data_IF_762928126300
#
_entry.id   IF_762928126300
#
_cell.length_a   1.000
_cell.length_b   1.000
_cell.length_c   1.000
_cell.angle_alpha   90.00
_cell.angle_beta   90.00
_cell.angle_gamma   90.00
#
_symmetry.space_group_name_H-M   'P 1'
#
loop_
_entity.id
_entity.type
_entity.pdbx_description
1 polymer ?
#
# COMPACT_ATOMS: atom_id res chain seq x y z
N UNK A 1 8.06 13.80 -9.02
CA UNK A 1 7.10 13.97 -8.63
C UNK A 1 6.85 15.22 -6.88
N UNK A 2 6.54 16.15 -6.54
CA UNK A 2 7.17 17.00 -5.41
C UNK A 2 6.80 16.16 -4.47
N UNK A 3 8.00 16.22 -3.56
CA UNK A 3 8.03 15.54 -2.14
C UNK A 3 6.62 15.75 -1.15
N UNK A 4 6.13 16.89 -1.09
CA UNK A 4 4.42 16.99 -0.32
C UNK A 4 3.81 16.17 -0.38
N UNK A 5 3.64 15.64 -2.17
CA UNK A 5 2.28 15.14 -2.91
C UNK A 5 2.89 13.63 -2.61
N UNK A 6 3.80 13.44 -2.86
CA UNK A 6 4.17 11.92 -2.56
C UNK A 6 4.27 11.71 -0.88
N UNK A 7 4.59 12.28 0.06
CA UNK A 7 4.13 11.92 1.06
C UNK A 7 2.74 12.12 1.29
N UNK A 8 2.19 13.14 1.01
CA UNK A 8 0.75 13.01 1.38
C UNK A 8 -0.22 12.17 0.65
N UNK A 9 0.16 11.31 -0.50
CA UNK A 9 0.16 9.58 -1.34
C UNK A 9 0.16 8.74 -0.91
N UNK A 10 1.13 8.82 0.36
CA UNK A 10 1.40 7.54 0.99
C UNK A 10 0.74 7.83 2.44
N UNK A 11 0.57 8.77 2.74
CA UNK A 11 -0.15 9.37 3.94
C UNK A 11 -1.75 9.16 4.04
N UNK A 12 -2.29 9.04 2.92
CA UNK A 12 -3.53 8.54 2.36
C UNK A 12 -3.56 7.43 2.68
N UNK A 13 -2.62 6.68 2.41
CA UNK A 13 -3.12 4.96 2.42
C UNK A 13 -2.77 4.18 4.16
N UNK A 14 -2.29 4.89 5.09
CA UNK A 14 -2.01 4.39 6.21
C UNK A 14 -2.58 4.53 7.09
N UNK A 15 -3.86 5.17 7.88
CA UNK A 15 -5.42 5.20 8.25
C UNK A 15 -5.73 4.23 7.75
N UNK A 16 -6.24 3.72 7.05
CA UNK A 16 -6.42 2.05 6.89
C UNK A 16 -5.82 0.96 7.34
N UNK A 17 -4.68 0.98 7.31
CA UNK A 17 -3.74 0.01 7.75
C UNK A 17 -3.72 -0.03 9.14
N UNK A 18 -3.35 1.20 9.76
CA UNK A 18 -3.38 1.57 11.37
C UNK A 18 -4.21 0.98 11.71
N UNK A 19 -6.11 1.55 11.18
CA UNK A 19 -7.20 1.10 11.30
C UNK A 19 -7.63 -0.34 11.37
N UNK A 20 -7.03 -1.12 10.69
CA UNK A 20 -7.18 -2.45 10.88
C UNK A 20 -6.47 -3.52 11.54
N UNK A 21 -5.21 -3.23 11.63
CA UNK A 21 -4.49 -3.66 12.54
C UNK A 21 -4.51 -3.96 13.52
N UNK A 22 -5.22 -2.51 14.19
CA UNK A 22 -6.02 -2.38 16.12
C UNK A 22 -7.17 -2.85 15.91
N UNK A 23 -7.69 -3.51 14.87
CA UNK A 23 -9.52 -4.17 14.99
C UNK A 23 -10.16 -3.71 15.09
N UNK A 24 -9.44 -1.83 14.78
CA UNK A 24 -11.00 -0.93 15.37
C UNK A 24 -12.01 -0.91 14.31
N UNK A 25 -11.35 -1.15 12.70
CA UNK A 25 -12.07 -1.66 11.74
C UNK A 25 -11.78 -2.44 11.05
N UNK A 26 -12.89 -3.76 11.29
CA UNK A 26 -12.41 -5.34 10.89
C UNK A 26 -12.93 -5.11 9.40
N UNK A 27 -11.96 -6.52 8.47
CA UNK A 27 -11.94 -6.20 7.10
C UNK A 27 -13.94 -6.56 6.67
N UNK A 28 -14.08 -5.69 5.50
CA UNK A 28 -15.17 -5.98 5.03
C UNK A 28 -16.94 -5.75 5.81
N UNK A 29 -16.21 -5.03 7.42
CA UNK A 29 -17.50 -4.86 8.61
C UNK A 29 -18.47 -3.95 8.28
N UNK A 30 -17.66 -2.75 7.50
CA UNK A 30 -18.97 -1.53 6.94
C UNK A 30 -18.48 -0.80 5.82
N UNK A 31 -19.38 0.12 5.42
CA UNK A 31 -18.89 1.08 4.35
C UNK A 31 -17.57 2.10 4.40
N UNK A 32 -17.46 2.29 5.65
CA UNK A 32 -15.93 2.65 6.69
C UNK A 32 -14.80 2.13 5.77
N UNK A 33 -15.27 0.58 5.98
CA UNK A 33 -13.39 0.25 5.47
C UNK A 33 -13.58 -0.16 4.05
N UNK A 34 -14.61 0.20 3.37
CA UNK A 34 -14.60 0.49 2.06
C UNK A 34 -14.59 1.94 1.55
N UNK A 35 -14.47 3.28 2.09
CA UNK A 35 -13.93 4.54 1.77
C UNK A 35 -12.80 4.10 1.97
N UNK A 36 -12.37 3.71 3.67
CA UNK A 36 -10.82 3.94 3.85
C UNK A 36 -9.82 2.70 3.05
N UNK A 37 -10.35 1.91 2.00
CA UNK A 37 -9.54 1.48 1.39
C UNK A 37 -9.21 1.62 0.44
N UNK A 38 -10.36 2.09 -0.38
CA UNK A 38 -11.00 2.93 -1.57
C UNK A 38 -10.28 3.99 -2.07
N UNK A 39 -10.64 4.92 -1.26
CA UNK A 39 -10.01 6.42 -1.35
C UNK A 39 -8.95 6.74 -1.55
N UNK A 40 -7.44 5.76 -0.99
CA UNK A 40 -6.26 5.97 -1.10
C UNK A 40 -6.01 5.78 -2.62
N UNK A 41 -6.71 4.81 -3.36
CA UNK A 41 -6.36 4.35 -4.59
C UNK A 41 -6.89 5.24 -5.63
N UNK A 42 -8.49 5.69 -5.59
CA UNK A 42 -9.17 7.21 -6.19
C UNK A 42 -8.87 7.87 -6.58
N UNK A 43 -7.71 8.47 -5.16
CA UNK A 43 -6.76 10.22 -5.22
C UNK A 43 -6.13 9.63 -6.12
N UNK A 44 -4.69 8.55 -6.31
CA UNK A 44 -3.65 8.05 -6.88
C UNK A 44 -4.01 8.09 -7.91
N UNK A 45 -4.97 7.60 -8.37
CA UNK A 45 -5.50 7.16 -10.21
C UNK A 45 -5.39 8.57 -10.37
N UNK A 46 -6.62 9.48 -9.68
CA UNK A 46 -6.61 10.98 -10.07
C UNK A 46 -5.63 11.44 -10.55
N UNK A 47 -4.76 11.65 -9.50
CA UNK A 47 -3.23 12.20 -9.33
C UNK A 47 -2.73 11.81 -10.37
N UNK A 48 -2.51 10.22 -11.37
CA UNK A 48 -1.76 9.68 -12.00
C UNK A 48 -2.53 10.19 -13.54
N UNK A 49 -3.72 10.50 -13.60
CA UNK A 49 -4.80 11.03 -14.64
C UNK A 49 -4.29 12.69 -14.85
N UNK A 50 -4.32 13.44 -13.91
CA UNK A 50 -4.75 14.87 -14.12
C UNK A 50 -3.42 15.48 -14.20
N UNK A 51 -2.34 14.96 -13.28
CA UNK A 51 -0.89 15.23 -13.48
C UNK A 51 0.34 15.38 -14.79
N UNK A 52 0.64 16.19 -15.59
CA UNK A 52 1.22 16.42 -16.49
C UNK A 52 2.76 15.81 -15.42
N UNK A 53 3.58 14.71 -16.08
CA UNK A 53 4.52 14.18 -15.78
C UNK A 53 5.71 14.10 -16.77
N UNK A 54 6.95 13.69 -17.09
CA UNK A 54 7.61 13.64 -18.12
C UNK A 54 8.58 12.27 -18.00
N UNK A 55 8.00 11.82 -16.34
CA UNK A 55 8.38 10.73 -16.17
C UNK A 55 7.17 9.65 -15.79
N UNK A 56 5.81 9.56 -15.65
CA UNK A 56 4.75 8.62 -15.12
C UNK A 56 4.96 7.74 -14.34
N UNK A 57 5.73 6.88 -15.47
CA UNK A 57 5.92 5.20 -14.92
C UNK A 57 6.72 5.22 -13.50
N UNK A 58 7.93 5.67 -13.73
CA UNK A 58 8.59 6.41 -12.22
C UNK A 58 8.38 6.78 -11.21
N UNK A 59 7.88 8.03 -11.47
CA UNK A 59 7.46 8.82 -10.45
C UNK A 59 6.03 7.72 -9.53
N UNK A 60 5.42 7.29 -10.06
CA UNK A 60 4.27 6.05 -9.92
C UNK A 60 4.99 5.15 -9.01
N UNK A 61 5.91 4.43 -9.66
CA UNK A 61 6.94 3.39 -8.96
C UNK A 61 7.62 3.56 -7.94
N UNK A 62 8.37 4.81 -7.53
CA UNK A 62 8.77 5.22 -6.62
C UNK A 62 7.83 5.61 -5.22
N UNK A 63 6.40 6.23 -5.86
CA UNK A 63 5.51 6.28 -4.86
C UNK A 63 5.45 4.83 -3.97
N UNK A 64 4.86 3.58 -4.91
CA UNK A 64 4.24 2.37 -4.78
C UNK A 64 5.19 2.02 -3.89
N UNK A 65 6.80 1.96 -4.71
CA UNK A 65 7.59 1.61 -3.31
C UNK A 65 7.50 1.37 -2.14
N UNK A 66 8.18 3.30 -1.77
CA UNK A 66 7.85 4.00 -0.82
C UNK A 66 6.68 3.54 0.54
N UNK A 67 5.57 3.62 -0.66
CA UNK A 67 3.64 3.15 0.27
C UNK A 67 4.12 1.77 0.92
N UNK A 68 4.61 0.73 -0.03
CA UNK A 68 5.17 -0.49 0.10
C UNK A 68 5.67 -1.05 1.05
N UNK A 69 7.01 0.35 1.54
CA UNK A 69 8.02 0.34 2.81
C UNK A 69 7.27 1.19 4.02
N UNK A 70 6.19 1.92 3.41
CA UNK A 70 5.23 2.20 5.02
C UNK A 70 4.80 1.17 5.22
N UNK A 71 3.74 0.84 4.91
CA UNK A 71 3.33 -0.42 5.23
C UNK A 71 3.82 -1.69 6.23
N UNK A 72 4.81 -1.80 5.67
CA UNK A 72 6.12 -2.40 6.41
C UNK A 72 6.47 -2.34 7.73
N UNK A 73 6.68 -0.98 7.59
CA UNK A 73 6.83 -0.03 9.19
C UNK A 73 5.72 -0.05 9.97
N UNK A 74 4.73 0.32 9.26
CA UNK A 74 3.38 0.08 10.22
C UNK A 74 2.91 -0.93 10.59
N UNK A 75 2.77 -1.85 9.68
CA UNK A 75 2.69 -3.56 10.85
C UNK A 75 3.70 -3.62 11.27
N UNK A 76 5.27 -3.46 11.44
CA UNK A 76 6.45 -4.05 12.49
C UNK A 76 5.95 -3.49 13.19
N UNK A 77 5.80 -1.83 13.01
CA UNK A 77 5.69 -0.72 15.01
C UNK A 77 4.89 -1.28 15.48
N UNK A 78 3.50 -1.58 15.04
CA UNK A 78 2.22 -2.26 15.97
C UNK A 78 2.35 -3.69 16.10
N UNK A 79 3.11 -4.27 15.75
CA UNK A 79 3.42 -5.62 15.98
C UNK A 79 4.56 -5.67 17.40
N UNK A 80 5.41 -4.72 17.40
CA UNK A 80 6.29 -4.54 17.93
C UNK A 80 5.43 -4.08 19.35
N UNK A 81 4.55 -3.26 19.46
CA UNK A 81 3.86 -2.66 20.53
C UNK A 81 3.07 -3.41 21.01
N UNK A 82 2.88 -4.61 20.93
CA UNK A 82 2.50 -5.74 21.74
C UNK A 82 1.44 -6.24 21.21
N UNK A 83 0.75 -7.76 21.96
CA UNK A 83 -0.60 -8.06 21.93
C UNK A 83 -1.87 -7.90 21.74
N UNK A 84 -1.62 -6.60 22.87
CA UNK A 84 -3.08 -5.90 23.03
C UNK A 84 -3.25 -4.70 22.01
N UNK A 85 -2.16 -4.62 21.21
CA UNK A 85 -2.43 -2.93 20.10
C UNK A 85 -3.06 -3.80 19.04
N UNK A 86 -2.62 -4.71 18.42
CA UNK A 86 -3.35 -4.91 17.06
C UNK A 86 -2.36 -6.49 16.58
N UNK A 87 -1.99 -7.15 17.26
CA UNK A 87 -1.14 -8.25 16.74
C UNK A 87 -2.08 -9.26 16.08
N UNK A 88 -2.61 -8.65 14.92
CA UNK A 88 -3.98 -9.57 13.79
C UNK A 88 -2.79 -10.10 13.03
N UNK A 89 -1.64 -10.75 12.65
CA UNK A 89 -1.09 -10.79 11.18
C UNK A 89 -2.04 -11.87 10.81
N UNK A 90 -1.58 -12.05 8.79
CA UNK A 90 -2.46 -12.32 8.19
C UNK A 90 -2.86 -13.78 8.31
N UNK A 91 -3.91 -14.38 8.55
CA UNK A 91 -4.65 -15.78 8.66
C UNK A 91 -3.34 -16.45 7.76
N UNK A 92 -3.21 -16.20 6.40
CA UNK A 92 -2.64 -17.16 5.46
C UNK A 92 -0.94 -17.27 6.00
N UNK A 93 -0.53 -16.04 6.50
CA UNK A 93 1.13 -15.67 6.60
C UNK A 93 0.97 -16.86 8.29
N UNK A 94 0.54 -17.28 9.03
CA UNK A 94 0.23 -17.86 10.48
C UNK A 94 0.62 -18.87 9.77
N UNK A 95 -0.52 -19.56 8.52
CA UNK A 95 -0.76 -21.09 8.69
C UNK A 95 0.49 -21.50 7.49
N UNK A 96 1.22 -20.70 6.70
CA UNK A 96 2.58 -20.60 6.53
C UNK A 96 3.59 -20.78 7.32
N UNK A 97 3.03 -20.07 8.67
CA UNK A 97 4.56 -20.06 9.79
C UNK A 97 4.21 -21.25 10.36
N UNK A 98 3.20 -21.69 10.27
CA UNK A 98 3.23 -23.28 11.54
C UNK A 98 3.62 -24.43 11.01
N UNK A 99 4.50 -24.33 9.47
CA UNK A 99 4.77 -25.63 9.00
C UNK A 99 6.23 -25.68 9.24
N UNK A 100 6.82 -24.33 9.65
CA UNK A 100 8.36 -24.18 9.81
C UNK A 100 8.32 -24.34 11.81
N UNK A 101 10.29 -25.10 12.32
CA UNK A 101 10.07 -24.93 12.93
C UNK A 101 9.94 -23.44 14.08
N UNK A 102 9.92 -23.52 15.28
CA UNK A 102 10.05 -22.01 16.13
C UNK A 102 10.80 -21.01 15.61
N UNK A 103 12.17 -21.24 15.56
CA UNK A 103 13.22 -19.88 15.42
C UNK A 103 12.57 -19.60 13.44
N UNK A 104 12.30 -20.28 12.72
CA UNK A 104 12.02 -19.96 11.46
C UNK A 104 10.29 -19.49 11.15
N UNK A 105 9.44 -19.60 12.18
CA UNK A 105 8.22 -19.13 12.18
C UNK A 105 7.71 -17.61 12.00
N UNK A 106 8.87 -16.89 12.92
CA UNK A 106 8.71 -15.32 13.00
C UNK A 106 9.84 -14.91 11.92
N UNK A 107 10.29 -15.42 11.21
CA UNK A 107 11.34 -14.93 10.08
C UNK A 107 10.34 -14.84 8.58
N UNK A 108 9.73 -16.12 8.63
CA UNK A 108 8.60 -16.12 7.75
C UNK A 108 7.69 -15.45 7.98
N UNK A 109 6.80 -14.94 9.23
CA UNK A 109 5.77 -14.21 9.40
C UNK A 109 6.04 -13.16 9.01
N UNK A 110 7.33 -12.24 9.15
CA UNK A 110 7.18 -11.18 9.12
C UNK A 110 7.79 -11.09 7.58
N UNK A 111 8.74 -11.78 6.72
CA UNK A 111 9.03 -11.89 5.74
C UNK A 111 7.99 -12.33 4.54
N UNK A 112 6.63 -12.71 5.06
CA UNK A 112 5.84 -12.77 4.64
C UNK A 112 4.75 -11.57 4.49
N UNK A 113 4.69 -10.83 5.19
CA UNK A 113 4.33 -9.52 5.21
C UNK A 113 5.02 -8.53 4.47
N UNK A 114 6.24 -8.60 4.65
CA UNK A 114 7.03 -7.25 4.01
C UNK A 114 6.68 -8.19 2.22
N UNK A 115 7.00 -9.14 1.90
CA UNK A 115 6.61 -9.43 0.40
C UNK A 115 4.94 -9.01 0.19
N UNK A 116 4.19 -9.16 0.56
CA UNK A 116 2.55 -8.70 0.49
C UNK A 116 3.07 -7.28 0.38
N UNK A 117 3.08 -6.98 1.67
CA UNK A 117 3.19 -5.18 1.92
C UNK A 117 3.60 -4.38 0.43
N UNK A 118 4.92 -4.99 -0.26
CA UNK A 118 6.03 -4.24 -0.99
C UNK A 118 5.35 -5.05 -2.55
N UNK A 119 4.67 -5.99 -2.57
CA UNK A 119 3.35 -6.45 -4.07
C UNK A 119 2.61 -5.26 -4.02
N UNK A 120 1.69 -5.27 -2.75
CA UNK A 120 0.90 -4.32 -2.61
C UNK A 120 1.28 -2.71 -3.54
N UNK A 121 2.27 -2.16 -2.82
CA UNK A 121 2.74 -1.35 -3.28
C UNK A 121 3.27 -0.80 -4.59
N UNK A 122 4.22 -1.78 -4.98
CA UNK A 122 4.66 -2.01 -6.23
C UNK A 122 3.47 -2.12 -7.08
N UNK A 123 2.48 -3.08 -6.89
CA UNK A 123 1.41 -2.97 -8.05
C UNK A 123 0.66 -2.07 -7.87
N UNK A 124 0.38 -1.33 -6.77
CA UNK A 124 -0.38 -0.02 -7.20
C UNK A 124 0.58 1.30 -7.95
N UNK A 125 1.94 1.13 -7.91
CA UNK A 125 2.41 2.20 -8.07
C UNK A 125 2.52 2.02 -9.85
N UNK A 126 2.87 0.47 -10.13
CA UNK A 126 2.57 0.16 -11.35
C UNK A 126 1.69 0.35 -12.02
N UNK A 127 0.26 -0.50 -12.09
CA UNK A 127 -1.00 0.47 -11.95
C UNK A 127 -1.04 2.12 -12.33
N UNK A 128 -0.45 2.64 -11.06
CA UNK A 128 -1.22 4.38 -11.19
C UNK A 128 0.29 4.69 -12.65
N UNK A 129 1.16 4.55 -12.64
CA UNK A 129 2.10 4.89 -13.71
C UNK A 129 1.58 4.42 -14.95
N UNK A 130 1.01 3.17 -15.22
CA UNK A 130 0.78 3.26 -16.52
C UNK A 130 -0.62 3.50 -17.22
N UNK A 131 -1.88 4.20 -16.35
CA UNK A 131 -2.30 4.79 -16.35
C UNK A 131 -2.58 5.86 -16.39
N UNK A 132 -1.32 6.83 -15.83
CA UNK A 132 -0.78 8.28 -16.30
C UNK A 132 0.18 8.29 -17.84
N UNK A 133 0.52 6.64 -17.80
CA UNK A 133 1.34 6.79 -19.10
C UNK A 133 0.26 6.98 -20.24
N UNK A 134 -0.64 6.25 -20.17
CA UNK A 134 -2.07 5.96 -21.41
C UNK A 134 -2.46 7.60 -21.38
N UNK A 135 -2.91 7.99 -20.07
CA UNK A 135 -3.39 9.75 -20.27
C UNK A 135 -2.49 10.32 -20.69
N UNK A 136 -1.38 10.47 -20.81
CA UNK A 136 -0.74 11.29 -21.16
C UNK A 136 -0.27 11.57 -22.88
N UNK A 137 -0.35 10.07 -23.55
CA UNK A 137 -0.23 9.71 -24.30
C UNK A 137 -1.94 9.98 -25.54
N UNK A 138 -2.98 9.66 -24.71
CA UNK A 138 -3.99 9.99 -25.19
C UNK A 138 -4.65 11.81 -25.51
N UNK A 139 -3.69 12.49 -24.48
CA UNK A 139 -3.43 14.54 -24.69
C UNK A 139 -2.66 14.13 -25.43
N UNK A 140 -1.50 13.61 -26.26
CA UNK A 140 -0.64 14.01 -27.09
C UNK A 140 -0.75 14.15 -28.06
N UNK A 141 -2.10 12.85 -28.41
CA UNK A 141 -2.65 12.37 -29.81
C UNK A 141 -3.73 13.15 -29.78
N UNK A 142 -4.62 13.95 -28.61
CA UNK A 142 -5.55 14.70 -28.95
C UNK A 142 -5.33 16.61 -29.27
N UNK A 143 -3.83 16.48 -29.11
CA UNK A 143 -3.71 17.80 -29.32
C UNK A 143 -2.79 17.85 -30.49
N UNK A 144 -2.13 16.48 -31.95
CA UNK A 144 -2.07 16.57 -32.95
C UNK A 144 -3.55 16.67 -33.87
#
# INVERSE_FOLDING_TARGET
MPGWLLLGLIALGLPRTILADLGIVAPESSSIYYVLALTPFAVWLAVAVCRRTGSPIKDHLVAGTLYGLSLVIVHEALWAAGSSLGHHPLQSAVRLAERFSPPLRELVLHGYALVIAMTIGLGVGLTAGVVAAVARRARTIRAR
#
